data_IF_436177209640
#
_entry.id   IF_436177209640
#
_cell.length_a   1.000
_cell.length_b   1.000
_cell.length_c   1.000
_cell.angle_alpha   90.00
_cell.angle_beta   90.00
_cell.angle_gamma   90.00
#
_symmetry.space_group_name_H-M   'P 1'
#
loop_
_entity.id
_entity.type
_entity.pdbx_description
1 polymer ?
#
# COMPACT_ATOMS: atom_id res chain seq x y z
N UNK A 1 -3.88 16.09 25.54
CA UNK A 1 -4.25 15.13 24.94
C UNK A 1 -4.92 13.52 25.71
N UNK A 2 -5.30 13.11 24.58
CA UNK A 2 -6.02 12.26 25.25
C UNK A 2 -5.26 11.03 25.31
N UNK A 3 -4.79 10.40 26.41
CA UNK A 3 -4.48 9.22 26.88
C UNK A 3 -4.83 7.98 25.62
N UNK A 4 -3.81 7.04 25.29
CA UNK A 4 -4.09 6.00 23.83
C UNK A 4 -4.59 4.94 24.95
N UNK A 5 -5.39 4.60 25.55
CA UNK A 5 -5.62 3.45 26.04
C UNK A 5 -5.36 2.28 24.85
N UNK A 6 -4.82 1.27 25.58
CA UNK A 6 -4.17 -0.28 24.85
C UNK A 6 -4.77 -1.20 25.57
N UNK A 7 -5.92 -1.58 25.20
CA UNK A 7 -7.23 -2.75 26.02
C UNK A 7 -6.04 -4.19 26.29
N UNK A 8 -6.00 -4.70 27.61
CA UNK A 8 -5.20 -5.24 28.11
C UNK A 8 -5.21 -6.62 27.98
N UNK A 9 -5.98 -7.22 26.41
CA UNK A 9 -5.90 -8.29 25.80
C UNK A 9 -4.72 -7.99 24.46
N UNK A 10 -5.02 -6.99 23.82
CA UNK A 10 -4.03 -6.62 23.00
C UNK A 10 -3.07 -6.79 23.73
N UNK A 11 -2.37 -6.07 24.81
CA UNK A 11 -1.21 -5.97 25.65
C UNK A 11 -0.88 -8.04 25.49
N UNK A 12 -1.52 -8.11 26.30
CA UNK A 12 -0.91 -9.44 26.85
C UNK A 12 -0.50 -10.38 25.06
N UNK A 13 -1.37 -10.10 24.16
CA UNK A 13 -1.06 -10.92 22.98
C UNK A 13 0.27 -10.75 22.56
N UNK A 14 0.78 -8.87 22.23
CA UNK A 14 2.15 -8.96 22.03
C UNK A 14 3.74 -8.75 22.95
N UNK A 15 3.33 -8.47 23.77
CA UNK A 15 3.79 -8.36 25.08
C UNK A 15 4.67 -9.50 24.82
N UNK A 16 4.39 -11.32 24.16
CA UNK A 16 4.79 -12.24 23.96
C UNK A 16 5.63 -12.58 22.91
N UNK A 17 5.67 -11.51 22.06
CA UNK A 17 6.60 -11.55 20.51
C UNK A 17 7.57 -9.97 20.20
N UNK A 18 7.47 -9.14 20.84
CA UNK A 18 8.26 -7.87 21.21
C UNK A 18 8.15 -7.28 22.41
N UNK A 19 9.37 -6.51 22.41
CA UNK A 19 9.18 -5.66 23.40
C UNK A 19 7.80 -4.19 23.63
N UNK A 20 6.85 -4.91 24.91
CA UNK A 20 5.56 -3.63 24.99
C UNK A 20 5.84 -2.56 25.20
N UNK A 21 6.80 -1.94 25.71
CA UNK A 21 7.02 -0.58 25.78
C UNK A 21 7.22 0.36 24.75
N UNK A 22 8.30 -0.33 24.05
CA UNK A 22 9.14 0.08 22.98
C UNK A 22 7.78 0.22 21.38
N UNK A 23 6.85 -0.97 21.71
CA UNK A 23 5.91 -1.34 20.05
C UNK A 23 5.10 -0.11 20.66
N UNK A 24 4.52 0.53 22.24
CA UNK A 24 3.58 1.08 21.89
C UNK A 24 3.95 3.17 21.86
N UNK A 25 5.53 2.79 22.53
CA UNK A 25 6.10 4.31 21.85
C UNK A 25 6.05 4.42 20.56
N UNK A 26 6.52 3.25 19.59
CA UNK A 26 6.60 3.08 18.56
C UNK A 26 4.87 3.48 17.36
N UNK A 27 4.35 2.78 17.82
CA UNK A 27 3.02 3.05 18.28
C UNK A 27 2.11 4.02 17.99
N UNK A 28 2.77 5.18 18.68
CA UNK A 28 1.87 6.42 19.09
C UNK A 28 2.64 7.86 18.49
N UNK A 29 4.12 7.13 17.70
CA UNK A 29 4.70 8.11 16.83
C UNK A 29 3.96 8.41 15.89
N UNK A 30 4.12 9.53 15.02
CA UNK A 30 4.21 10.14 13.96
C UNK A 30 4.76 9.61 12.71
N UNK A 31 3.70 8.84 11.49
CA UNK A 31 4.00 8.13 10.07
C UNK A 31 4.60 8.93 9.68
N UNK A 32 5.88 8.52 8.98
CA UNK A 32 6.12 9.39 7.96
C UNK A 32 5.73 9.35 6.84
N UNK A 33 5.10 10.69 6.19
CA UNK A 33 4.56 10.78 4.70
C UNK A 33 5.88 10.10 3.96
N UNK A 34 5.06 9.63 2.92
CA UNK A 34 5.97 8.96 1.60
C UNK A 34 5.39 8.74 0.64
N UNK A 35 5.82 9.09 -0.67
CA UNK A 35 5.31 8.98 -1.92
C UNK A 35 6.18 7.98 -2.91
N UNK A 36 5.85 7.81 -3.89
CA UNK A 36 6.31 6.88 -4.72
C UNK A 36 6.24 7.34 -6.04
N UNK A 37 7.29 7.75 -6.79
CA UNK A 37 7.10 8.27 -7.93
C UNK A 37 6.67 7.42 -9.47
N UNK A 38 5.75 7.54 -10.43
CA UNK A 38 4.86 6.94 -11.37
C UNK A 38 5.99 7.19 -12.44
N UNK A 39 7.03 6.31 -12.43
CA UNK A 39 7.91 6.23 -13.50
C UNK A 39 7.43 5.91 -14.97
N UNK A 40 6.38 5.36 -15.33
CA UNK A 40 5.67 6.01 -16.61
C UNK A 40 5.32 7.07 -17.02
N UNK A 41 5.27 8.12 -16.48
CA UNK A 41 4.72 9.63 -16.81
C UNK A 41 6.03 10.80 -16.28
N UNK A 42 6.87 10.47 -15.47
CA UNK A 42 7.84 11.12 -15.25
C UNK A 42 9.27 10.55 -14.37
N UNK A 43 10.11 10.93 -14.65
CA UNK A 43 11.83 10.90 -14.15
C UNK A 43 11.91 11.25 -12.79
N UNK A 44 12.29 10.56 -12.15
CA UNK A 44 12.61 10.50 -10.75
C UNK A 44 13.51 12.23 -9.99
N UNK A 45 14.51 12.50 -10.67
CA UNK A 45 14.75 13.44 -10.59
C UNK A 45 14.29 14.77 -11.15
N UNK A 46 13.35 14.09 -11.79
CA UNK A 46 12.52 15.67 -12.40
C UNK A 46 11.13 15.97 -11.48
N UNK A 47 10.63 14.80 -11.22
CA UNK A 47 9.83 14.97 -9.48
C UNK A 47 10.13 15.42 -8.93
N UNK A 48 11.42 15.19 -8.52
CA UNK A 48 12.36 15.59 -7.00
C UNK A 48 12.29 17.10 -7.06
N UNK A 49 12.80 17.72 -8.55
CA UNK A 49 13.30 19.27 -8.71
C UNK A 49 12.17 19.84 -8.25
N UNK A 50 10.73 19.38 -8.93
CA UNK A 50 9.55 20.03 -8.66
C UNK A 50 8.72 19.88 -7.64
N UNK A 51 8.82 19.44 -6.43
CA UNK A 51 8.65 18.80 -4.68
C UNK A 51 9.38 19.49 -4.11
N UNK A 52 10.65 19.57 -4.12
CA UNK A 52 11.83 20.58 -3.72
C UNK A 52 11.30 21.72 -3.64
N UNK A 53 10.79 22.53 -4.30
CA UNK A 53 9.50 23.80 -3.93
C UNK A 53 9.13 24.00 -2.64
N UNK A 54 8.57 22.87 -2.61
CA UNK A 54 7.23 22.97 -1.23
C UNK A 54 7.52 21.61 -0.08
N UNK A 55 8.58 20.69 -0.26
CA UNK A 55 8.73 19.92 0.43
C UNK A 55 10.07 19.40 0.78
N UNK A 56 10.68 19.05 1.68
CA UNK A 56 11.91 18.36 2.28
C UNK A 56 11.63 16.62 1.40
N UNK A 57 12.68 16.09 0.69
CA UNK A 57 12.67 14.97 0.17
C UNK A 57 14.01 14.21 0.43
N UNK A 58 13.50 12.80 1.20
CA UNK A 58 14.67 12.12 1.48
C UNK A 58 14.37 10.25 1.48
N UNK A 59 14.87 10.09 0.36
CA UNK A 59 15.25 8.81 -0.24
C UNK A 59 14.64 7.72 0.94
N UNK A 60 13.60 6.46 0.31
CA UNK A 60 13.12 5.70 1.20
C UNK A 60 14.75 4.95 0.96
N UNK A 61 15.32 3.83 1.91
CA UNK A 61 16.28 3.17 1.58
C UNK A 61 16.03 2.09 0.71
N UNK A 62 14.93 1.66 0.56
CA UNK A 62 14.60 0.39 -0.07
C UNK A 62 14.03 0.40 -0.96
N UNK A 63 13.96 1.43 -1.88
CA UNK A 63 12.80 2.05 -2.80
C UNK A 63 13.69 3.28 -3.64
N UNK A 64 14.22 2.78 -4.84
CA UNK A 64 14.74 4.60 -5.58
C UNK A 64 13.91 5.57 -6.21
N UNK A 65 12.59 4.96 -6.63
CA UNK A 65 11.75 5.71 -6.78
C UNK A 65 10.70 6.09 -5.55
N UNK A 66 10.94 6.37 -4.65
CA UNK A 66 10.31 6.84 -3.08
C UNK A 66 10.90 7.73 -2.46
N UNK A 67 9.85 8.43 -2.01
CA UNK A 67 10.87 9.26 -0.99
C UNK A 67 9.58 9.81 0.49
N UNK A 68 10.47 10.09 1.64
CA UNK A 68 9.99 10.55 2.92
C UNK A 68 9.96 12.00 1.81
N UNK A 69 8.44 12.56 2.76
CA UNK A 69 8.37 13.82 2.62
C UNK A 69 7.66 14.62 3.95
N UNK A 70 8.61 15.83 3.77
CA UNK A 70 8.36 16.80 5.14
C UNK A 70 8.12 18.18 4.84
N UNK A 71 7.58 19.12 5.70
CA UNK A 71 7.30 20.61 5.38
C UNK A 71 5.57 20.74 6.18
N UNK A 72 5.90 22.31 5.78
CA UNK A 72 4.87 22.58 6.55
C UNK A 72 3.38 22.45 5.85
N UNK A 73 3.58 22.07 4.62
CA UNK A 73 2.47 21.84 3.38
C UNK A 73 1.92 20.54 3.96
N UNK A 74 0.60 20.21 3.88
CA UNK A 74 -0.41 19.30 4.30
C UNK A 74 -1.20 18.32 3.32
N UNK A 75 -1.27 19.22 2.15
CA UNK A 75 -2.74 19.12 1.41
C UNK A 75 -1.72 18.89 -0.19
N UNK A 76 -0.64 17.36 0.23
CA UNK A 76 -0.23 16.79 -0.97
C UNK A 76 -1.19 16.34 -1.79
N UNK A 77 -2.27 15.77 -1.70
CA UNK A 77 -3.61 15.44 -2.70
C UNK A 77 -3.68 16.11 -3.47
N UNK A 78 -3.51 17.41 -3.21
CA UNK A 78 -3.79 18.80 -3.87
C UNK A 78 -3.52 19.33 -5.05
N UNK A 79 -1.88 18.67 -4.74
CA UNK A 79 -0.76 19.02 -6.45
C UNK A 79 -1.03 18.61 -7.62
N UNK A 80 -1.03 19.55 -8.48
CA UNK A 80 -0.99 19.16 -10.14
C UNK A 80 -0.48 18.15 -10.36
N UNK A 81 0.71 17.90 -9.66
CA UNK A 81 1.68 17.05 -10.24
C UNK A 81 0.55 15.27 -9.09
N UNK A 82 0.30 15.59 -8.61
CA UNK A 82 -0.96 14.09 -7.79
C UNK A 82 -1.86 14.13 -9.02
N UNK A 83 -2.71 14.73 -9.27
CA UNK A 83 -3.28 14.98 -9.96
C UNK A 83 -3.25 14.25 -11.80
N UNK A 84 -2.21 14.56 -12.48
CA UNK A 84 -1.62 14.18 -13.45
C UNK A 84 -1.17 12.39 -13.50
N UNK A 85 -0.49 11.99 -12.02
CA UNK A 85 -0.46 11.19 -11.51
C UNK A 85 0.87 10.60 -11.44
N UNK A 86 1.64 11.48 -11.84
CA UNK A 86 3.28 12.00 -11.28
C UNK A 86 3.81 11.23 -10.02
N UNK A 87 2.83 11.17 -9.12
CA UNK A 87 3.23 10.07 -7.93
C UNK A 87 2.12 9.78 -7.55
N UNK A 88 2.46 8.64 -6.72
CA UNK A 88 1.22 7.90 -5.78
C UNK A 88 1.89 8.25 -4.45
N UNK A 89 0.54 8.66 -2.74
CA UNK A 89 0.64 8.81 -1.65
C UNK A 89 1.07 7.15 -1.15
N UNK A 90 2.20 6.48 -0.69
CA UNK A 90 1.85 5.38 -0.73
C UNK A 90 3.16 4.99 0.99
N UNK A 91 2.68 4.47 1.75
CA UNK A 91 3.15 4.02 2.88
C UNK A 91 4.65 3.66 2.55
N UNK A 92 5.82 4.06 2.94
CA UNK A 92 6.97 2.98 2.53
C UNK A 92 7.37 1.75 2.71
N UNK A 93 6.77 1.21 3.92
CA UNK A 93 6.24 -0.20 4.24
C UNK A 93 5.26 -1.04 3.13
N UNK A 94 4.70 -0.08 2.26
CA UNK A 94 3.74 -1.27 1.20
C UNK A 94 4.56 -0.59 -0.03
N UNK A 95 5.63 -0.39 0.01
CA UNK A 95 6.41 -0.37 -1.22
C UNK A 95 7.47 -1.79 -1.34
N UNK A 96 7.38 -2.25 -0.23
CA UNK A 96 8.25 -3.63 -0.32
C UNK A 96 7.57 -4.80 -1.16
N UNK A 97 6.13 -5.00 -0.90
CA UNK A 97 5.67 -6.25 -1.54
C UNK A 97 6.14 -6.75 -2.84
N UNK A 98 5.81 -5.54 -3.51
CA UNK A 98 5.83 -5.49 -5.60
C UNK A 98 7.51 -5.77 -5.82
N UNK A 99 8.53 -4.56 -4.63
CA UNK A 99 9.85 -5.22 -5.01
C UNK A 99 10.11 -6.56 -4.66
N UNK A 100 9.66 -7.38 -3.75
CA UNK A 100 10.18 -8.36 -3.11
C UNK A 100 9.53 -9.72 -4.31
N UNK A 101 8.32 -9.03 -4.90
CA UNK A 101 7.36 -9.95 -5.80
C UNK A 101 8.36 -9.83 -7.13
N UNK A 102 9.42 -9.34 -7.39
CA UNK A 102 10.23 -8.83 -8.44
C UNK A 102 9.82 -8.91 -9.90
N UNK A 103 8.82 -8.44 -10.44
CA UNK A 103 8.00 -8.77 -11.89
C UNK A 103 8.99 -8.41 -13.19
N UNK A 104 9.05 -9.32 -13.67
CA UNK A 104 9.43 -9.28 -15.34
C UNK A 104 8.35 -8.64 -16.14
N UNK A 105 9.20 -7.99 -17.05
CA UNK A 105 8.29 -6.77 -18.15
C UNK A 105 7.06 -8.16 -18.89
N UNK A 106 7.46 -9.06 -18.76
CA UNK A 106 6.34 -10.46 -19.58
C UNK A 106 5.56 -11.48 -18.75
N UNK A 107 5.45 -10.98 -17.01
CA UNK A 107 5.15 -11.77 -16.69
C UNK A 107 3.26 -11.66 -16.69
N UNK A 108 3.22 -12.91 -16.69
CA UNK A 108 1.04 -12.61 -16.03
C UNK A 108 0.85 -13.05 -14.54
N UNK A 109 0.54 -11.60 -13.99
CA UNK A 109 0.57 -11.03 -12.85
C UNK A 109 -1.04 -11.30 -12.27
N UNK A 110 -1.06 -11.92 -10.96
CA UNK A 110 -2.72 -11.78 -10.39
C UNK A 110 -1.89 -10.75 -9.23
N UNK A 111 -3.40 -9.73 -9.11
CA UNK A 111 -2.96 -8.76 -7.71
C UNK A 111 -4.64 -9.09 -7.08
N UNK A 112 -4.64 -9.85 -6.35
CA UNK A 112 -5.91 -10.84 -5.24
C UNK A 112 -6.17 -9.45 -4.73
N UNK A 113 -6.45 -8.78 -3.97
CA UNK A 113 -6.82 -7.53 -3.49
C UNK A 113 -6.01 -6.14 -3.95
N UNK A 114 -6.19 -5.89 -4.75
CA UNK A 114 -5.57 -4.76 -5.80
C UNK A 114 -5.99 -3.10 -5.28
N UNK A 115 -6.69 -3.45 -4.88
CA UNK A 115 -7.98 -2.15 -4.52
C UNK A 115 -7.36 -1.45 -3.30
N UNK A 116 -6.86 -0.06 -2.99
CA UNK A 116 -7.51 0.65 -4.32
C UNK A 116 -6.30 1.15 -5.32
N UNK A 117 -4.88 0.28 -6.07
CA UNK A 117 -4.47 0.14 -6.90
C UNK A 117 -2.57 0.73 -6.22
N UNK A 118 -2.36 1.10 -5.03
CA UNK A 118 -1.32 1.02 -5.36
C UNK A 118 -0.37 0.33 -5.44
N UNK A 119 -0.06 -0.88 -5.16
CA UNK A 119 0.74 -1.94 -5.44
C UNK A 119 0.58 -2.50 -7.43
N UNK A 120 -0.78 -2.33 -7.38
CA UNK A 120 -0.75 -2.77 -9.01
C UNK A 120 -0.21 -1.66 -9.91
N UNK A 121 -0.48 -0.03 -9.45
CA UNK A 121 0.32 1.27 -9.97
C UNK A 121 1.76 0.21 -10.16
N UNK A 122 2.40 -0.16 -8.88
CA UNK A 122 3.65 -0.17 -8.44
C UNK A 122 4.37 -1.69 -9.37
N UNK A 123 3.48 -2.05 -9.77
CA UNK A 123 4.00 -3.31 -10.64
C UNK A 123 3.52 -2.47 -11.82
N UNK A 124 2.87 -2.41 -12.52
CA UNK A 124 2.86 -1.78 -13.79
C UNK A 124 3.88 -1.05 -13.89
N UNK A 125 4.27 -0.19 -13.10
CA UNK A 125 5.48 0.95 -13.41
C UNK A 125 7.00 -0.09 -13.52
N UNK A 126 7.21 -1.02 -12.63
CA UNK A 126 8.31 -2.06 -13.11
C UNK A 126 8.10 -2.76 -13.92
N UNK A 127 6.76 -3.19 -14.55
CA UNK A 127 6.86 -3.73 -15.75
C UNK A 127 6.49 -2.73 -17.03
N UNK A 128 6.62 -1.72 -16.64
CA UNK A 128 6.84 -1.38 -18.00
C UNK A 128 5.56 -0.73 -19.08
N UNK A 129 4.47 -1.00 -17.93
CA UNK A 129 3.54 -1.21 -18.69
C UNK A 129 3.43 -2.54 -19.73
N UNK A 130 4.50 -3.56 -19.65
CA UNK A 130 4.32 -4.79 -20.29
C UNK A 130 3.87 -5.62 -19.88
N UNK A 131 3.57 -7.05 -20.40
CA UNK A 131 2.91 -7.70 -19.94
C UNK A 131 1.71 -7.62 -19.25
N UNK A 132 1.41 -8.64 -18.15
CA UNK A 132 -0.49 -8.42 -18.07
C UNK A 132 -0.56 -8.46 -16.53
N UNK A 133 -1.60 -7.80 -15.82
CA UNK A 133 -1.71 -7.33 -14.43
C UNK A 133 -3.23 -7.79 -14.13
N UNK A 134 -3.73 -8.99 -13.79
CA UNK A 134 -5.08 -9.13 -13.67
C UNK A 134 -5.54 -8.47 -11.33
N UNK A 135 -5.93 -7.18 -11.75
CA UNK A 135 -5.82 -6.49 -10.84
C UNK A 135 -7.66 -6.93 -10.07
N UNK A 136 -7.52 -7.47 -9.20
CA UNK A 136 -8.94 -8.16 -8.60
C UNK A 136 -9.30 -7.14 -7.06
N UNK A 137 -10.84 -7.34 -6.87
CA UNK A 137 -11.52 -6.63 -5.61
C UNK A 137 -12.41 -8.36 -5.52
N UNK A 138 -12.48 -8.19 -4.28
CA UNK A 138 -13.95 -9.14 -3.64
C UNK A 138 -15.13 -8.27 -3.30
N UNK A 139 -14.54 -6.97 -3.55
CA UNK A 139 -15.65 -5.89 -3.41
C UNK A 139 -15.86 -5.19 -4.76
N UNK A 140 -16.73 -4.69 -5.29
CA UNK A 140 -17.33 -3.91 -5.98
C UNK A 140 -17.21 -2.22 -5.53
N UNK A 141 -17.16 -1.93 -4.49
CA UNK A 141 -17.15 -0.67 -4.64
C UNK A 141 -15.70 -0.09 -4.06
N UNK A 142 -14.64 -1.04 -4.13
CA UNK A 142 -13.55 -0.58 -4.06
C UNK A 142 -13.04 -0.69 -5.18
N UNK A 143 -13.39 -0.97 -6.66
CA UNK A 143 -12.77 -1.27 -7.85
C UNK A 143 -13.39 0.38 -8.24
N UNK A 144 -13.95 1.25 -7.85
CA UNK A 144 -14.03 2.56 -8.29
C UNK A 144 -13.00 3.02 -8.12
N UNK A 145 -11.95 3.09 -6.82
CA UNK A 145 -10.87 3.81 -6.99
C UNK A 145 -9.57 3.20 -7.25
N UNK A 146 -9.66 2.11 -7.62
CA UNK A 146 -8.87 0.74 -8.53
C UNK A 146 -8.98 1.86 -9.79
N UNK A 147 -9.99 1.72 -10.18
CA UNK A 147 -10.12 1.98 -11.82
C UNK A 147 -9.83 3.26 -12.01
N UNK A 148 -9.99 4.51 -10.75
CA UNK A 148 -9.67 5.97 -10.48
C UNK A 148 -7.75 6.02 -10.68
N UNK A 149 -7.33 5.03 -10.32
CA UNK A 149 -6.25 5.30 -9.89
C UNK A 149 -5.16 4.46 -11.25
N UNK A 150 -5.53 3.65 -11.76
CA UNK A 150 -4.82 2.89 -12.62
C UNK A 150 -5.20 3.97 -13.70
N UNK A 151 -6.28 4.37 -14.22
CA UNK A 151 -6.53 5.36 -14.85
C UNK A 151 -5.40 6.79 -14.84
N UNK A 152 -5.59 7.43 -13.33
CA UNK A 152 -4.65 8.73 -13.06
C UNK A 152 -3.02 8.15 -13.26
N UNK A 153 -3.07 7.24 -13.10
CA UNK A 153 -1.09 6.85 -13.23
C UNK A 153 -0.96 6.40 -14.80
N UNK A 154 -2.22 6.08 -15.60
CA UNK A 154 -1.69 5.91 -16.99
C UNK A 154 -1.13 4.23 -17.22
N UNK A 155 -1.64 3.61 -16.38
CA UNK A 155 -1.40 1.92 -16.07
C UNK A 155 -2.42 1.38 -17.52
N UNK A 156 -2.15 0.85 -18.32
CA UNK A 156 -2.21 -0.03 -19.48
C UNK A 156 -2.22 -1.69 -19.77
N UNK A 157 -1.72 -1.92 -18.87
CA UNK A 157 -1.11 -3.47 -19.13
C UNK A 157 -2.26 -4.55 -17.51
N UNK A 158 -3.17 -3.48 -17.41
CA UNK A 158 -4.11 -4.16 -16.51
C UNK A 158 -5.49 -4.63 -16.83
N UNK A 159 -6.36 -5.52 -16.26
CA UNK A 159 -7.33 -6.14 -16.57
C UNK A 159 -7.99 -6.08 -14.94
N UNK A 160 -9.27 -5.19 -14.64
CA UNK A 160 -9.71 -5.22 -13.24
C UNK A 160 -11.09 -6.37 -13.13
N UNK A 161 -10.76 -6.80 -12.22
CA UNK A 161 -11.64 -8.45 -12.30
C UNK A 161 -12.60 -8.06 -10.98
N UNK A 162 -13.93 -8.66 -10.09
CA UNK A 162 -14.55 -8.80 -9.39
C UNK A 162 -14.74 -10.51 -9.27
N UNK A 163 -13.91 -11.09 -8.40
CA UNK A 163 -13.70 -12.55 -8.33
C UNK A 163 -13.56 -13.10 -6.78
N UNK A 164 -13.94 -13.93 -6.36
CA UNK A 164 -13.13 -14.50 -5.18
C UNK A 164 -12.22 -15.30 -5.83
N UNK A 165 -10.94 -15.21 -6.10
CA UNK A 165 -9.68 -16.17 -6.17
C UNK A 165 -9.68 -17.49 -5.05
N UNK A 166 -10.09 -17.58 -4.35
CA UNK A 166 -10.11 -18.69 -3.73
C UNK A 166 -10.74 -19.83 -4.27
N UNK A 167 -11.99 -19.38 -5.04
CA UNK A 167 -12.84 -20.42 -5.81
C UNK A 167 -12.35 -20.90 -7.21
N UNK A 168 -11.50 -19.73 -7.75
CA UNK A 168 -11.38 -20.38 -9.33
C UNK A 168 -10.19 -21.19 -9.18
N UNK A 169 -10.36 -22.03 -10.02
CA UNK A 169 -9.07 -23.02 -10.89
C UNK A 169 -8.94 -22.83 -12.01
N UNK A 170 -7.86 -23.84 -12.50
CA UNK A 170 -7.53 -23.72 -13.88
C UNK A 170 -6.48 -22.22 -14.27
N UNK A 171 -6.59 -21.23 -13.51
CA UNK A 171 -5.57 -20.34 -13.96
C UNK A 171 -3.94 -20.73 -13.20
N UNK A 172 -3.17 -19.92 -14.35
CA UNK A 172 -1.65 -20.05 -13.64
C UNK A 172 -0.99 -18.43 -13.80
N UNK A 173 -0.58 -18.19 -12.85
CA UNK A 173 0.31 -16.86 -13.30
C UNK A 173 1.79 -17.53 -12.79
N UNK A 174 2.54 -16.16 -13.48
CA UNK A 174 4.02 -16.32 -13.71
C UNK A 174 4.81 -15.80 -11.50
N UNK A 175 3.09 -14.58 -11.09
CA UNK A 175 3.39 -14.34 -10.01
C UNK A 175 2.17 -14.22 -9.11
N UNK A 176 1.61 -14.29 -8.08
CA UNK A 176 0.70 -13.96 -7.48
C UNK A 176 1.47 -12.46 -5.81
N UNK A 177 0.88 -11.52 -6.11
CA UNK A 177 0.70 -10.82 -4.95
C UNK A 177 -0.79 -11.04 -4.10
N UNK A 178 -0.38 -11.18 -2.74
CA UNK A 178 -1.36 -10.90 -1.72
C UNK A 178 -1.38 -10.45 -0.96
N UNK A 179 -1.99 -9.05 -0.98
CA UNK A 179 -2.06 -8.01 0.69
C UNK A 179 -3.60 -8.24 0.88
N UNK A 180 -3.33 -9.30 1.94
CA UNK A 180 -4.77 -10.13 2.15
C UNK A 180 -4.98 -9.15 3.52
N UNK A 181 -6.44 -9.06 3.79
CA UNK A 181 -6.97 -8.42 4.92
C UNK A 181 -6.55 -8.54 5.91
N UNK A 182 -6.02 -7.64 6.72
CA UNK A 182 -5.13 -7.69 8.48
C UNK A 182 -5.80 -6.90 9.21
N UNK A 183 -5.22 -7.13 10.70
CA UNK A 183 -5.89 -6.98 11.91
C UNK A 183 -5.88 -5.33 11.78
N UNK A 184 -4.57 -4.70 10.96
CA UNK A 184 -4.35 -3.05 10.57
C UNK A 184 -3.52 -3.30 11.81
N UNK A 185 -3.01 -3.88 12.57
CA UNK A 185 -2.00 -3.68 13.79
C UNK A 185 -0.92 -3.01 13.35
N UNK A 186 0.09 -2.70 12.62
CA UNK A 186 0.72 -1.80 11.57
C UNK A 186 0.18 -0.60 11.17
N UNK A 187 -1.18 -0.24 11.25
CA UNK A 187 -1.70 0.80 10.56
C UNK A 187 -1.90 1.65 12.30
N UNK A 188 -1.84 1.34 13.27
CA UNK A 188 -2.04 1.94 14.32
C UNK A 188 -1.95 3.32 14.63
N UNK A 189 -0.54 3.77 13.84
CA UNK A 189 0.19 5.41 13.46
C UNK A 189 -1.01 6.07 12.62
N UNK A 190 -1.40 5.55 11.77
CA UNK A 190 -2.58 5.74 10.79
C UNK A 190 -4.10 6.62 11.19
N UNK A 191 -4.05 5.18 12.25
CA UNK A 191 -5.81 5.60 12.54
C UNK A 191 -5.92 4.53 14.25
N UNK A 192 -6.19 5.39 14.91
CA UNK A 192 -6.14 4.68 16.64
C UNK A 192 -7.45 4.18 16.09
N UNK A 193 -8.15 4.18 15.82
CA UNK A 193 -9.67 3.38 15.73
C UNK A 193 -9.19 1.96 15.59
N UNK A 194 -8.29 1.69 15.25
CA UNK A 194 -7.92 0.28 14.58
C UNK A 194 -7.52 -0.27 16.41
N UNK A 195 -7.32 0.32 17.48
CA UNK A 195 -7.03 -0.35 18.66
C UNK A 195 -8.44 -0.23 18.85
N UNK A 196 -9.38 0.76 18.97
CA UNK A 196 -10.63 0.38 19.21
C UNK A 196 -11.55 -1.06 18.91
N UNK A 197 -11.08 -0.83 17.93
CA UNK A 197 -11.90 -2.27 16.99
C UNK A 197 -11.12 -3.41 17.18
N UNK A 198 -9.57 -3.34 17.27
CA UNK A 198 -8.90 -4.47 18.00
C UNK A 198 -9.54 -5.52 18.99
N UNK A 199 -10.01 -6.50 18.39
CA UNK A 199 -10.12 -7.77 19.63
C UNK A 199 -9.68 -9.61 19.08
N UNK A 200 -9.85 -10.15 20.03
CA UNK A 200 -9.08 -12.10 20.01
C UNK A 200 -9.51 -12.66 18.77
N UNK A 201 -10.92 -12.07 18.77
CA UNK A 201 -12.09 -12.72 17.74
C UNK A 201 -11.99 -12.43 15.90
N UNK A 202 -11.90 -11.19 16.45
CA UNK A 202 -11.55 -10.41 15.07
C UNK A 202 -10.18 -11.14 14.21
N UNK A 203 -9.06 -11.32 15.46
CA UNK A 203 -7.94 -11.64 14.92
C UNK A 203 -8.23 -13.10 14.40
N UNK A 204 -8.92 -14.22 15.03
CA UNK A 204 -9.00 -16.00 14.80
C UNK A 204 -9.81 -16.02 13.29
N UNK A 205 -11.05 -14.63 13.06
CA UNK A 205 -12.11 -14.57 11.80
C UNK A 205 -11.03 -13.95 10.92
N UNK A 206 -10.32 -13.32 10.76
CA UNK A 206 -9.21 -12.28 9.79
C UNK A 206 -8.19 -14.10 9.36
N UNK A 207 -7.39 -14.40 10.65
CA UNK A 207 -7.02 -15.79 10.03
C UNK A 207 -7.16 -16.93 9.47
N UNK A 208 -8.44 -17.34 9.40
CA UNK A 208 -9.51 -18.21 9.27
C UNK A 208 -9.26 -17.87 7.35
N UNK A 209 -9.65 -16.30 7.45
CA UNK A 209 -9.55 -15.64 5.93
C UNK A 209 -8.43 -15.51 4.91
N UNK A 210 -7.64 -15.67 5.65
CA UNK A 210 -6.33 -16.13 5.07
C UNK A 210 -5.52 -17.42 4.86
N UNK A 211 -6.52 -17.94 5.35
CA UNK A 211 -5.71 -19.35 5.01
C UNK A 211 -6.50 -19.80 4.21
N UNK A 212 -7.18 -19.35 3.70
CA UNK A 212 -8.08 -20.01 2.09
C UNK A 212 -7.70 -19.34 0.80
#
# INVERSE_FOLDING_TARGET
MQEIKFKESFLRRYEKLTDIEKFKEISTTYLRRSIRVNTLKIGVEELKKRLETYFSLTNVPWCKEAFYISGERRDIGNLIEHSLGYFYIQEAASLIPPLVLDPNTSDLILDMAAAPGSKTTQLASLMENNGLIIANDIKYDRLKSLYINLQRCGVLNTIISLNDFSKIKGFQFDKILLDAPCSGTGAIRKSLGTLRMWNPNMIRRISRLQKK
#
